data_IF_612923974561
#
_entry.id   IF_612923974561
#
_cell.length_a   1.000
_cell.length_b   1.000
_cell.length_c   1.000
_cell.angle_alpha   90.00
_cell.angle_beta   90.00
_cell.angle_gamma   90.00
#
_symmetry.space_group_name_H-M   'P 1'
#
loop_
_entity.id
_entity.type
_entity.pdbx_description
1 polymer ?
#
# COMPACT_ATOMS: atom_id res chain seq x y z
N UNK A 1 -40.66 25.86 -13.10
CA UNK A 1 -41.50 24.81 -13.60
C UNK A 1 -40.90 23.72 -11.89
N UNK A 2 -39.34 23.41 -12.14
CA UNK A 2 -38.94 22.19 -11.28
C UNK A 2 -39.15 23.27 -10.15
N UNK A 3 -38.65 24.08 -9.94
CA UNK A 3 -38.20 24.80 -8.51
C UNK A 3 -39.74 24.55 -7.63
N UNK A 4 -40.44 25.01 -8.30
CA UNK A 4 -41.88 24.95 -7.93
C UNK A 4 -42.61 23.40 -7.26
N UNK A 5 -42.42 22.32 -8.23
CA UNK A 5 -42.16 21.03 -7.89
C UNK A 5 -41.11 20.72 -6.62
N UNK A 6 -40.22 20.90 -6.40
CA UNK A 6 -39.27 20.65 -5.48
C UNK A 6 -40.11 21.21 -4.24
N UNK A 7 -40.38 22.41 -3.84
CA UNK A 7 -41.19 22.68 -2.59
C UNK A 7 -42.44 22.08 -2.57
N UNK A 8 -43.32 21.75 -3.72
CA UNK A 8 -44.02 20.91 -3.50
C UNK A 8 -43.97 19.56 -3.07
N UNK A 9 -43.04 18.93 -3.64
CA UNK A 9 -42.70 17.80 -3.07
C UNK A 9 -41.74 17.54 -1.81
N UNK A 10 -41.57 18.62 -1.29
CA UNK A 10 -40.99 18.72 0.25
C UNK A 10 -42.16 18.85 1.15
N UNK A 11 -43.26 19.72 0.57
CA UNK A 11 -44.73 19.71 1.29
C UNK A 11 -45.31 18.49 1.38
N UNK A 12 -45.31 17.46 0.56
CA UNK A 12 -45.77 16.36 -0.14
C UNK A 12 -45.10 15.14 0.46
N UNK A 13 -44.55 14.95 1.64
CA UNK A 13 -43.91 13.73 2.21
C UNK A 13 -43.10 12.43 0.54
N UNK A 14 -42.96 13.17 -0.59
CA UNK A 14 -42.42 12.55 -1.62
C UNK A 14 -41.17 12.79 -1.81
N UNK A 15 -40.55 11.90 -0.75
CA UNK A 15 -38.97 12.35 -0.82
C UNK A 15 -38.16 12.10 -1.88
N UNK A 16 -38.62 10.53 -2.54
CA UNK A 16 -37.97 10.12 -3.77
C UNK A 16 -37.98 11.46 -4.99
N UNK A 17 -39.12 11.67 -5.24
CA UNK A 17 -39.25 12.61 -6.24
C UNK A 17 -38.88 13.85 -6.06
N UNK A 18 -38.40 14.62 -4.83
CA UNK A 18 -37.99 15.75 -4.35
C UNK A 18 -36.26 15.96 -4.56
N UNK A 19 -35.97 14.15 -4.41
CA UNK A 19 -34.01 13.81 -4.55
C UNK A 19 -34.05 13.95 -6.39
N UNK A 20 -34.94 13.35 -6.77
CA UNK A 20 -34.84 12.83 -8.43
C UNK A 20 -35.35 14.24 -9.34
N UNK A 21 -35.76 15.92 -8.79
CA UNK A 21 -36.22 16.87 -8.66
C UNK A 21 -34.64 17.74 -8.85
N UNK A 22 -34.31 18.07 -7.36
CA UNK A 22 -32.95 18.00 -6.94
C UNK A 22 -31.70 17.72 -8.08
N UNK A 23 -31.42 16.31 -8.39
CA UNK A 23 -30.90 15.39 -9.35
C UNK A 23 -30.63 16.37 -10.42
N UNK A 24 -31.93 16.57 -11.19
CA UNK A 24 -32.13 17.11 -12.36
C UNK A 24 -31.91 18.56 -12.27
N UNK A 25 -32.11 18.96 -11.30
CA UNK A 25 -31.57 20.49 -11.00
C UNK A 25 -30.06 20.81 -10.87
N UNK A 26 -29.35 19.81 -10.96
CA UNK A 26 -27.98 19.39 -10.35
C UNK A 26 -27.69 20.28 -9.25
N UNK A 27 -28.78 20.31 -7.87
CA UNK A 27 -28.61 20.83 -6.92
C UNK A 27 -28.24 19.15 -5.62
N UNK A 28 -26.73 18.83 -6.24
CA UNK A 28 -26.46 17.20 -5.47
C UNK A 28 -26.24 17.91 -3.82
N UNK A 29 -26.01 19.02 -3.24
CA UNK A 29 -25.82 18.95 -1.74
C UNK A 29 -26.89 19.36 -1.06
N UNK A 30 -28.03 19.65 -1.66
CA UNK A 30 -29.69 19.47 -1.07
C UNK A 30 -29.60 18.31 -1.44
N UNK A 31 -29.71 17.46 -2.70
CA UNK A 31 -30.09 16.21 -2.69
C UNK A 31 -29.81 14.95 -1.34
N UNK A 32 -28.06 15.57 -1.03
CA UNK A 32 -27.72 14.54 -0.39
C UNK A 32 -28.03 14.48 1.31
N UNK A 33 -28.35 15.80 1.57
CA UNK A 33 -28.69 16.55 3.10
C UNK A 33 -30.33 15.97 3.19
N UNK A 34 -30.90 15.72 1.96
CA UNK A 34 -32.74 15.48 2.19
C UNK A 34 -32.37 13.87 2.11
N UNK A 35 -31.76 12.84 1.56
CA UNK A 35 -31.47 11.49 1.33
C UNK A 35 -30.76 10.98 2.67
N UNK A 36 -29.85 12.00 3.58
CA UNK A 36 -29.42 11.72 4.68
C UNK A 36 -30.66 11.85 5.92
N UNK A 37 -31.56 12.86 5.60
CA UNK A 37 -32.61 13.04 6.49
C UNK A 37 -33.47 12.19 6.90
N UNK A 38 -33.86 11.08 5.42
CA UNK A 38 -34.40 10.11 5.41
C UNK A 38 -34.52 9.02 5.40
N UNK A 39 -33.30 8.58 5.37
CA UNK A 39 -32.44 7.24 4.98
C UNK A 39 -33.01 6.65 4.22
N UNK A 40 -33.28 7.31 3.04
CA UNK A 40 -33.95 6.02 2.13
C UNK A 40 -32.48 5.05 1.22
N UNK A 41 -32.80 3.87 0.99
CA UNK A 41 -31.76 3.03 0.45
C UNK A 41 -31.17 3.35 -1.05
N UNK A 42 -31.74 4.70 -1.63
CA UNK A 42 -31.18 4.68 -2.80
C UNK A 42 -29.80 5.77 -2.71
N UNK A 43 -29.95 6.12 -1.46
CA UNK A 43 -28.83 6.99 -1.10
C UNK A 43 -27.05 6.93 -1.62
N UNK A 44 -26.92 5.40 -1.96
CA UNK A 44 -25.66 5.02 -3.00
C UNK A 44 -25.42 5.18 -3.90
N UNK A 45 -26.58 4.92 -4.91
CA UNK A 45 -26.07 5.19 -6.14
C UNK A 45 -26.41 6.61 -6.57
N UNK A 46 -27.36 7.55 -5.67
CA UNK A 46 -27.26 9.09 -5.77
C UNK A 46 -25.69 9.12 -5.53
N UNK A 47 -25.14 8.94 -4.81
CA UNK A 47 -23.35 9.41 -4.15
C UNK A 47 -22.70 9.15 -5.15
N UNK A 48 -22.91 7.51 -5.96
CA UNK A 48 -22.18 7.16 -7.02
C UNK A 48 -22.13 8.04 -8.22
N UNK A 49 -23.38 8.67 -8.48
CA UNK A 49 -23.81 9.22 -9.57
C UNK A 49 -23.34 11.02 -9.80
N UNK A 50 -23.04 11.33 -8.04
CA UNK A 50 -22.50 12.69 -7.89
C UNK A 50 -21.00 12.63 -7.66
N UNK A 51 -20.81 11.07 -7.23
CA UNK A 51 -19.05 11.31 -7.39
C UNK A 51 -18.77 11.45 -8.46
N UNK A 52 -19.01 10.61 -9.52
CA UNK A 52 -18.61 10.46 -10.76
C UNK A 52 -18.78 11.61 -11.74
N UNK A 53 -19.70 12.72 -11.27
CA UNK A 53 -19.76 13.96 -12.06
C UNK A 53 -18.47 14.96 -11.25
N UNK A 54 -18.00 14.68 -9.52
CA UNK A 54 -16.92 15.68 -8.95
C UNK A 54 -15.93 15.24 -9.78
N UNK A 55 -15.77 13.85 -10.04
CA UNK A 55 -14.56 13.22 -10.72
C UNK A 55 -14.21 13.84 -12.12
N UNK A 56 -15.25 14.02 -12.78
CA UNK A 56 -15.31 14.89 -14.26
C UNK A 56 -14.99 16.27 -14.53
N UNK A 57 -15.42 16.44 -13.17
CA UNK A 57 -15.01 18.10 -12.95
C UNK A 57 -13.66 17.80 -12.10
N UNK A 58 -12.48 16.92 -11.81
CA UNK A 58 -11.32 17.22 -11.66
C UNK A 58 -11.52 17.49 -9.49
N UNK A 59 -12.57 17.50 -9.35
CA UNK A 59 -12.40 17.83 -8.21
C UNK A 59 -12.34 16.51 -7.12
N UNK A 60 -11.39 15.54 -6.90
CA UNK A 60 -11.47 14.32 -6.16
C UNK A 60 -10.86 14.80 -4.59
N UNK A 61 -10.97 15.43 -4.51
CA UNK A 61 -10.74 16.06 -2.39
C UNK A 61 -12.57 15.64 -2.31
N UNK A 62 -13.24 16.55 -2.59
CA UNK A 62 -14.56 16.56 -3.02
C UNK A 62 -15.30 15.32 -2.65
N UNK A 63 -15.15 14.52 -3.77
CA UNK A 63 -15.10 13.25 -3.86
C UNK A 63 -14.82 12.04 -2.77
N UNK A 64 -13.81 12.61 -2.51
CA UNK A 64 -13.21 11.72 -1.42
C UNK A 64 -13.84 12.16 0.30
N UNK A 65 -14.30 13.42 -0.18
CA UNK A 65 -14.53 13.73 1.34
C UNK A 65 -16.05 13.40 1.35
N UNK A 66 -16.80 13.37 0.52
CA UNK A 66 -18.33 13.34 -0.17
C UNK A 66 -18.11 11.47 0.34
N UNK A 67 -17.49 10.08 -0.10
CA UNK A 67 -17.70 8.70 0.27
C UNK A 67 -17.32 8.64 1.57
N UNK A 68 -15.99 9.04 2.42
CA UNK A 68 -16.13 9.30 3.84
C UNK A 68 -16.75 9.55 4.61
N UNK A 69 -18.05 10.73 4.36
CA UNK A 69 -19.23 11.49 4.71
C UNK A 69 -20.11 10.45 4.80
N UNK A 70 -20.26 9.60 4.13
CA UNK A 70 -21.21 8.37 3.29
C UNK A 70 -20.58 6.96 4.20
N UNK A 71 -19.49 6.87 4.94
CA UNK A 71 -19.12 5.91 5.22
C UNK A 71 -19.03 4.38 3.95
N UNK A 72 -18.23 5.08 2.70
CA UNK A 72 -18.50 4.22 2.08
C UNK A 72 -16.94 4.39 1.23
N UNK A 73 -16.15 3.53 3.09
CA UNK A 73 -14.66 3.74 2.86
C UNK A 73 -13.50 3.00 1.58
N UNK A 74 -14.50 2.30 1.22
CA UNK A 74 -13.41 1.48 0.15
C UNK A 74 -13.35 2.29 -1.25
N UNK A 75 -14.84 2.61 -1.83
CA UNK A 75 -14.74 3.79 -2.29
C UNK A 75 -13.86 4.55 -2.19
N UNK A 76 -13.72 5.52 -1.12
CA UNK A 76 -12.94 6.54 -1.34
C UNK A 76 -11.61 6.01 -1.56
N UNK A 77 -11.01 5.03 -0.69
CA UNK A 77 -9.92 4.10 -0.62
C UNK A 77 -8.97 4.59 -2.01
N UNK A 78 -10.16 3.52 -2.92
CA UNK A 78 -9.73 3.72 -4.26
C UNK A 78 -9.59 4.84 -5.31
N UNK A 79 -10.28 5.58 -4.65
CA UNK A 79 -9.78 6.92 -5.31
C UNK A 79 -8.48 7.75 -5.22
N UNK A 80 -8.25 7.60 -3.67
CA UNK A 80 -6.79 8.02 -3.17
C UNK A 80 -5.69 7.22 -3.37
N UNK A 81 -6.27 6.14 -3.86
CA UNK A 81 -5.01 5.14 -4.51
C UNK A 81 -4.76 5.38 -6.01
N UNK A 82 -5.92 5.62 -6.76
CA UNK A 82 -5.42 6.16 -7.97
C UNK A 82 -5.03 7.44 -8.02
N UNK A 83 -5.10 8.64 -7.21
CA UNK A 83 -4.82 10.06 -7.09
C UNK A 83 -3.33 9.66 -6.04
N UNK A 84 -2.78 8.94 -5.77
CA UNK A 84 -1.93 8.37 -5.44
C UNK A 84 -0.42 8.01 -6.95
N UNK A 85 -0.87 6.45 -7.42
CA UNK A 85 -0.48 6.77 -8.37
C UNK A 85 -0.73 7.78 -9.81
N UNK A 86 -1.72 8.76 -9.79
CA UNK A 86 -0.96 9.61 -10.71
C UNK A 86 -0.20 10.53 -10.19
N UNK A 87 -0.01 11.04 -8.55
CA UNK A 87 0.95 11.71 -8.29
C UNK A 87 2.49 11.00 -8.47
N UNK A 88 2.49 9.66 -8.26
CA UNK A 88 3.61 8.99 -8.47
C UNK A 88 4.24 9.34 -10.29
N UNK A 89 3.13 9.14 -11.07
CA UNK A 89 4.02 9.54 -12.48
C UNK A 89 4.16 10.96 -12.85
N UNK A 90 3.85 12.03 -11.95
CA UNK A 90 4.03 13.05 -11.98
C UNK A 90 5.54 13.34 -11.52
N UNK A 91 6.06 12.84 -10.83
CA UNK A 91 7.20 12.85 -10.06
C UNK A 91 7.18 13.46 -8.72
N UNK A 92 6.14 13.93 -8.67
CA UNK A 92 5.41 15.07 -7.49
C UNK A 92 6.57 14.37 -6.25
N UNK A 93 6.37 15.31 -5.31
CA UNK A 93 7.06 15.07 -3.82
C UNK A 93 7.00 13.19 -3.18
N UNK A 94 7.86 12.41 -3.16
CA UNK A 94 7.61 11.70 -2.77
C UNK A 94 7.50 11.04 -1.06
N UNK A 95 7.18 12.23 -0.34
CA UNK A 95 6.23 12.26 0.54
C UNK A 95 5.20 12.10 0.64
N UNK A 96 4.40 13.34 -0.43
CA UNK A 96 2.87 13.10 -0.34
C UNK A 96 2.04 11.81 -1.13
N UNK A 97 3.05 10.99 -1.79
CA UNK A 97 2.70 9.96 -2.30
C UNK A 97 2.73 8.60 -1.31
N UNK A 98 3.54 8.67 -0.31
CA UNK A 98 3.52 8.31 0.80
C UNK A 98 2.49 8.54 1.91
N UNK A 99 1.37 9.56 1.87
CA UNK A 99 0.57 10.36 2.63
C UNK A 99 -0.48 9.80 2.32
N UNK A 100 -0.49 9.89 1.28
CA UNK A 100 -1.72 9.10 0.57
C UNK A 100 -1.97 7.79 0.24
N UNK A 101 -0.67 7.16 0.01
CA UNK A 101 -1.26 5.36 0.57
C UNK A 101 -1.39 5.32 1.44
N UNK A 102 -0.73 6.31 2.86
CA UNK A 102 -1.17 6.18 4.31
C UNK A 102 -2.63 5.78 4.38
N UNK A 103 -3.28 7.32 3.75
CA UNK A 103 -4.75 7.74 4.18
C UNK A 103 -5.30 6.45 3.51
N UNK A 104 -5.57 5.74 2.07
CA UNK A 104 -6.05 4.91 1.39
C UNK A 104 -6.02 3.92 2.53
N UNK A 105 -4.79 3.12 3.15
CA UNK A 105 -4.89 2.25 3.85
C UNK A 105 -5.60 2.38 5.36
N UNK A 106 -5.32 3.33 6.08
CA UNK A 106 -6.46 3.67 7.27
C UNK A 106 -8.43 3.82 6.49
N UNK A 107 -8.53 3.54 5.87
CA UNK A 107 -9.97 4.15 5.07
C UNK A 107 -10.03 2.25 4.99
N UNK A 108 -9.14 1.63 4.44
CA UNK A 108 -9.85 0.36 4.52
C UNK A 108 -10.03 -0.59 5.49
N UNK A 109 -8.96 -0.14 6.57
CA UNK A 109 -8.71 -0.34 8.19
C UNK A 109 -10.17 -0.05 8.84
N UNK A 110 -10.37 1.08 8.22
CA UNK A 110 -11.57 1.51 9.35
C UNK A 110 -13.02 1.03 8.95
N UNK A 111 -12.86 0.39 7.40
CA UNK A 111 -14.33 -0.20 6.74
C UNK A 111 -14.00 -1.55 7.58
N UNK A 112 -12.89 -2.17 7.59
CA UNK A 112 -12.52 -3.85 8.48
C UNK A 112 -13.20 -3.83 9.80
N UNK A 113 -12.91 -2.24 10.42
CA UNK A 113 -13.40 -2.21 11.87
C UNK A 113 -14.77 -2.13 12.00
N UNK A 114 -15.58 -1.25 10.85
CA UNK A 114 -16.83 -1.11 11.24
C UNK A 114 -17.98 -2.06 10.99
N UNK A 115 -17.05 -3.44 9.57
CA UNK A 115 -17.57 -4.48 9.22
C UNK A 115 -17.76 -5.41 10.66
N UNK A 116 -16.26 -5.56 11.22
CA UNK A 116 -16.42 -6.42 12.85
C UNK A 116 -17.31 -6.26 13.89
N UNK A 117 -17.63 -4.67 14.17
CA UNK A 117 -18.22 -4.42 14.86
C UNK A 117 -19.92 -4.42 14.27
N UNK A 118 -20.72 -4.27 13.19
CA UNK A 118 -21.97 -4.80 12.37
C UNK A 118 -22.02 -6.22 12.71
N UNK A 119 -20.88 -6.98 13.14
CA UNK A 119 -20.95 -8.42 13.18
C UNK A 119 -21.40 -9.08 13.97
N UNK A 120 -20.52 -8.19 15.23
CA UNK A 120 -20.17 -8.61 16.82
C UNK A 120 -21.85 -8.70 17.11
N UNK A 121 -22.78 -7.15 16.45
CA UNK A 121 -23.62 -6.90 17.02
C UNK A 121 -24.92 -7.95 16.71
N UNK A 122 -25.02 -8.91 15.89
CA UNK A 122 -25.72 -10.05 15.28
C UNK A 122 -25.32 -11.57 15.88
N UNK A 123 -25.91 -11.71 17.21
CA UNK A 123 -24.96 -13.38 18.17
C UNK A 123 -26.11 -14.15 17.03
N UNK A 124 -25.33 -14.68 15.85
CA UNK A 124 -25.22 -16.17 15.50
C UNK A 124 -24.08 -16.77 15.38
N UNK A 125 -23.30 -17.23 16.35
CA UNK A 125 -22.45 -19.20 15.62
C UNK A 125 -21.50 -18.74 14.78
N UNK A 126 -20.34 -19.46 15.23
CA UNK A 126 -18.94 -19.92 14.67
C UNK A 126 -18.89 -20.32 13.25
N UNK A 127 -19.97 -20.47 12.37
CA UNK A 127 -19.61 -20.80 10.93
C UNK A 127 -19.91 -19.76 9.99
N UNK A 128 -20.13 -18.55 10.42
CA UNK A 128 -20.41 -17.59 9.48
C UNK A 128 -19.02 -16.77 9.30
N UNK A 129 -17.94 -17.09 10.10
CA UNK A 129 -16.72 -16.70 10.51
C UNK A 129 -15.89 -17.03 9.25
N UNK A 130 -15.80 -18.49 9.36
CA UNK A 130 -14.92 -19.26 8.23
C UNK A 130 -15.74 -19.15 6.89
N UNK A 131 -16.66 -18.97 6.21
CA UNK A 131 -17.44 -18.69 5.12
C UNK A 131 -16.46 -17.37 4.67
N UNK A 132 -16.10 -16.65 5.19
CA UNK A 132 -15.83 -14.52 5.10
C UNK A 132 -14.33 -15.28 4.93
N UNK A 133 -13.45 -16.01 5.73
CA UNK A 133 -12.05 -16.05 6.75
C UNK A 133 -11.59 -15.50 7.56
N UNK A 134 -12.20 -15.04 8.53
CA UNK A 134 -12.18 -14.02 9.18
C UNK A 134 -12.17 -14.75 10.80
N UNK A 135 -11.84 -16.13 10.83
CA UNK A 135 -10.69 -16.85 11.67
C UNK A 135 -9.80 -16.42 11.88
N UNK A 136 -8.71 -15.14 12.41
CA UNK A 136 -7.56 -15.08 13.40
C UNK A 136 -7.64 -16.11 14.22
N UNK A 137 -7.94 -17.54 14.36
CA UNK A 137 -7.24 -18.38 15.51
C UNK A 137 -5.87 -18.74 15.04
N UNK A 138 -5.16 -18.00 15.71
CA UNK A 138 -3.65 -17.95 16.03
C UNK A 138 -2.55 -19.25 14.93
N UNK A 139 -2.61 -19.03 14.01
CA UNK A 139 -1.57 -19.33 13.27
C UNK A 139 -1.74 -18.28 12.09
N UNK A 140 -1.25 -17.03 12.02
CA UNK A 140 -1.52 -16.37 10.93
C UNK A 140 0.50 -15.95 10.99
N UNK A 141 1.25 -16.72 9.34
CA UNK A 141 2.06 -16.38 9.65
C UNK A 141 2.40 -15.27 9.10
N UNK A 142 3.63 -14.29 10.10
CA UNK A 142 3.51 -12.94 10.97
C UNK A 142 4.51 -12.18 9.89
N UNK A 143 4.97 -12.56 8.44
CA UNK A 143 5.52 -12.04 7.96
C UNK A 143 5.17 -11.45 6.42
N UNK A 144 3.93 -11.61 5.57
CA UNK A 144 3.81 -11.25 4.27
C UNK A 144 2.31 -11.03 3.48
N UNK A 145 1.12 -10.94 4.13
CA UNK A 145 -0.05 -10.84 3.80
C UNK A 145 -0.72 -11.61 2.44
N UNK A 146 0.34 -13.11 2.39
CA UNK A 146 0.05 -13.82 1.08
C UNK A 146 -0.74 -14.95 1.32
N UNK A 147 -1.72 -15.06 1.08
CA UNK A 147 -2.28 -16.41 1.27
C UNK A 147 -2.20 -17.44 0.23
N UNK A 148 -1.43 -18.15 1.31
CA UNK A 148 -0.97 -19.81 0.62
C UNK A 148 -2.36 -20.40 -0.35
N UNK A 149 -2.46 -20.78 -1.06
CA UNK A 149 -3.88 -21.79 -1.59
C UNK A 149 -3.26 -22.89 -1.44
N UNK A 150 -3.94 -23.31 0.06
CA UNK A 150 -3.73 -25.17 -0.05
C UNK A 150 -4.92 -25.46 -0.62
N UNK A 151 -4.60 -26.71 -1.36
CA UNK A 151 -5.85 -26.69 -2.39
C UNK A 151 -7.11 -27.49 -1.58
N UNK A 152 -8.31 -27.49 -2.07
CA UNK A 152 -9.40 -27.79 -1.43
C UNK A 152 -10.48 -27.31 -2.91
N UNK A 153 -10.50 -28.61 -3.99
CA UNK A 153 -11.70 -28.67 -4.60
C UNK A 153 -12.95 -28.79 -4.12
N UNK A 154 -13.47 -28.25 -4.49
CA UNK A 154 -15.22 -28.70 -4.99
C UNK A 154 -16.66 -27.14 -5.28
N UNK A 155 -16.63 -27.24 -6.12
CA UNK A 155 -18.27 -26.40 -6.63
C UNK A 155 -18.01 -25.52 -7.67
N UNK A 156 -17.87 -25.77 -8.82
CA UNK A 156 -18.47 -25.02 -9.55
C UNK A 156 -19.85 -24.10 -9.81
N UNK A 157 -19.89 -23.12 -9.58
CA UNK A 157 -21.12 -22.07 -9.97
C UNK A 157 -20.31 -20.99 -10.71
N UNK A 158 -20.46 -20.94 -12.30
CA UNK A 158 -20.38 -19.97 -13.01
C UNK A 158 -20.78 -18.27 -12.60
N UNK A 159 -20.29 -17.81 -12.75
CA UNK A 159 -20.42 -16.08 -12.66
C UNK A 159 -19.76 -15.50 -13.77
N UNK A 160 -19.61 -14.97 -14.61
CA UNK A 160 -18.72 -14.23 -15.41
C UNK A 160 -19.32 -12.79 -15.47
N UNK A 161 -18.08 -12.12 -14.68
CA UNK A 161 -18.70 -10.81 -14.53
C UNK A 161 -17.42 -9.93 -14.93
N UNK A 162 -17.59 -8.80 -15.59
CA UNK A 162 -16.06 -8.29 -16.55
C UNK A 162 -14.86 -8.07 -15.64
N UNK A 163 -13.64 -8.20 -16.13
CA UNK A 163 -12.77 -8.55 -15.44
C UNK A 163 -11.24 -7.41 -14.98
N UNK A 164 -11.86 -6.24 -15.44
CA UNK A 164 -10.71 -4.69 -15.65
C UNK A 164 -11.36 -3.44 -13.86
N UNK A 165 -12.24 -3.65 -13.11
CA UNK A 165 -12.59 -2.43 -12.41
C UNK A 165 -12.48 -3.50 -10.56
N UNK A 166 -12.30 -4.92 -10.80
CA UNK A 166 -12.58 -5.71 -9.38
C UNK A 166 -10.91 -6.06 -9.22
N UNK A 167 -10.05 -6.31 -10.22
CA UNK A 167 -8.48 -6.96 -9.50
C UNK A 167 -7.99 -5.68 -9.25
N UNK A 168 -7.63 -4.27 -9.10
CA UNK A 168 -7.51 -3.45 -8.27
C UNK A 168 -7.79 -3.17 -7.12
N UNK A 169 -9.13 -3.32 -6.90
CA UNK A 169 -9.92 -3.37 -5.95
C UNK A 169 -9.75 -4.62 -4.76
N UNK A 170 -9.36 -5.91 -5.70
CA UNK A 170 -8.86 -7.14 -4.60
C UNK A 170 -7.62 -6.69 -4.18
N UNK A 171 -6.51 -5.75 -5.01
CA UNK A 171 -5.30 -5.72 -4.67
C UNK A 171 -4.84 -4.56 -3.32
N UNK A 172 -5.51 -4.00 -3.46
CA UNK A 172 -6.25 -2.85 -2.68
C UNK A 172 -6.96 -3.82 -0.96
N UNK A 173 -7.38 -4.33 -1.15
CA UNK A 173 -7.99 -5.23 0.03
C UNK A 173 -6.97 -6.27 0.40
N UNK A 174 -6.64 -6.59 0.09
CA UNK A 174 -5.33 -7.52 0.04
C UNK A 174 -4.13 -7.01 1.08
N UNK A 175 -3.69 -6.16 0.10
CA UNK A 175 -2.70 -5.57 0.84
C UNK A 175 -2.31 -3.91 0.88
N UNK A 176 -3.20 -3.16 1.93
CA UNK A 176 -3.42 -2.13 1.36
C UNK A 176 -2.28 -1.01 1.90
N UNK A 177 -1.30 -1.20 3.06
CA UNK A 177 0.09 -0.62 3.03
C UNK A 177 1.06 -0.95 2.15
N UNK A 178 1.04 -1.83 1.04
CA UNK A 178 2.00 -1.96 0.35
C UNK A 178 2.87 -0.99 -0.10
N UNK A 179 1.57 -0.07 -1.12
CA UNK A 179 1.96 1.59 -1.42
C UNK A 179 2.87 2.49 -0.50
N UNK A 180 2.49 2.62 0.92
CA UNK A 180 2.83 3.19 1.89
C UNK A 180 4.47 2.42 2.13
N UNK A 181 4.51 1.19 2.13
CA UNK A 181 5.81 0.54 2.71
C UNK A 181 6.75 0.95 1.55
N UNK A 182 6.15 0.32 0.25
CA UNK A 182 7.20 1.06 -1.01
C UNK A 182 8.01 2.42 -0.98
N UNK A 183 7.16 3.77 -0.81
CA UNK A 183 7.43 4.62 -0.48
C UNK A 183 8.52 5.08 0.80
N UNK A 184 7.85 4.42 1.45
CA UNK A 184 8.40 4.72 3.02
C UNK A 184 10.21 4.08 3.36
N UNK A 185 10.19 2.93 2.58
CA UNK A 185 11.74 2.32 2.43
C UNK A 185 12.53 3.32 0.94
N UNK A 186 12.07 3.29 0.14
CA UNK A 186 12.30 4.52 -0.69
C UNK A 186 13.14 5.55 0.24
N UNK A 187 12.29 6.66 0.73
CA UNK A 187 12.52 7.86 0.95
C UNK A 187 13.62 7.35 2.25
N UNK A 188 13.47 6.21 2.92
CA UNK A 188 14.01 6.28 3.91
C UNK A 188 16.00 5.64 3.17
N UNK A 189 15.85 4.83 2.27
CA UNK A 189 16.72 4.93 1.36
C UNK A 189 17.87 6.59 0.79
N UNK A 190 16.68 6.90 0.80
CA UNK A 190 17.62 8.11 0.54
C UNK A 190 17.98 8.73 1.09
N UNK A 191 17.36 9.24 2.46
CA UNK A 191 17.52 9.80 3.56
C UNK A 191 19.36 9.28 4.65
N UNK A 192 18.91 8.12 4.61
CA UNK A 192 20.23 7.01 4.72
C UNK A 192 21.47 7.19 4.06
N UNK A 193 21.11 7.48 2.64
CA UNK A 193 22.31 7.65 2.11
C UNK A 193 22.58 9.74 2.08
N UNK A 194 21.73 10.50 2.22
CA UNK A 194 22.12 11.93 2.86
C UNK A 194 22.86 12.00 4.19
N UNK A 195 22.34 11.11 4.52
CA UNK A 195 23.07 10.67 6.15
C UNK A 195 24.87 10.19 6.28
N UNK A 196 24.59 10.08 5.20
CA UNK A 196 26.49 8.96 5.12
C UNK A 196 25.98 7.54 5.54
N UNK A 197 24.79 7.54 6.20
CA UNK A 197 25.20 5.59 6.42
C UNK A 197 24.82 4.17 5.08
N UNK A 198 25.89 4.30 4.59
CA UNK A 198 25.65 3.93 3.19
C UNK A 198 25.85 2.11 3.16
N UNK A 199 25.55 1.67 4.22
CA UNK A 199 25.47 0.52 4.65
C UNK A 199 23.99 -0.17 4.77
N UNK A 200 23.44 1.08 5.93
CA UNK A 200 22.21 0.77 6.08
C UNK A 200 21.35 1.33 4.43
N UNK A 201 21.74 1.99 4.28
CA UNK A 201 21.05 2.91 2.98
C UNK A 201 21.58 1.48 1.50
N UNK A 202 21.94 0.70 1.42
CA UNK A 202 22.48 -0.15 0.44
C UNK A 202 21.23 -1.85 1.13
N UNK A 203 21.04 -1.85 2.14
CA UNK A 203 20.29 -2.74 2.86
C UNK A 203 18.77 -2.51 2.85
N UNK A 204 18.06 -1.24 2.67
CA UNK A 204 17.13 -0.60 2.48
C UNK A 204 16.58 -1.27 1.32
N UNK A 205 17.66 -0.23 0.03
CA UNK A 205 17.53 -0.49 -1.43
C UNK A 205 17.32 -1.85 -1.75
N UNK A 206 18.00 -3.08 -1.13
CA UNK A 206 17.81 -3.94 -1.77
C UNK A 206 16.41 -4.52 -1.00
N UNK A 207 15.95 -4.26 -0.06
CA UNK A 207 14.80 -4.46 0.05
C UNK A 207 13.93 -3.77 -0.98
N UNK A 208 14.08 -2.68 -1.34
CA UNK A 208 12.79 -2.24 -2.46
C UNK A 208 12.77 -3.35 -3.17
N UNK A 209 13.89 -3.74 -3.93
CA UNK A 209 13.18 -4.68 -5.12
C UNK A 209 12.17 -5.75 -4.89
N UNK A 210 11.63 -6.04 -3.67
CA UNK A 210 10.30 -6.56 -3.64
C UNK A 210 8.93 -5.64 -4.05
N UNK A 211 9.49 -4.21 -3.96
CA UNK A 211 8.45 -3.09 -4.74
C UNK A 211 8.68 -2.78 -6.09
N UNK A 212 9.29 -3.31 -6.67
CA UNK A 212 9.32 -3.10 -8.27
C UNK A 212 8.21 -2.98 -8.78
N UNK A 213 6.85 -3.35 -8.49
CA UNK A 213 6.03 -3.27 -8.94
C UNK A 213 4.44 -2.14 -8.51
N UNK A 214 5.05 -0.86 -7.75
CA UNK A 214 5.22 -0.02 -6.86
C UNK A 214 5.50 1.51 -7.50
N UNK A 215 7.19 0.98 -7.02
CA UNK A 215 7.64 2.42 -7.69
C UNK A 215 8.85 1.75 -9.32
N UNK A 216 8.86 2.54 -9.95
CA UNK A 216 9.21 1.96 -11.42
C UNK A 216 10.79 1.55 -10.85
N UNK A 217 11.12 0.68 -11.41
CA UNK A 217 12.14 -0.53 -11.23
C UNK A 217 13.71 0.03 -11.51
N UNK A 218 13.53 0.99 -12.56
CA UNK A 218 14.65 2.07 -12.97
C UNK A 218 15.37 2.74 -11.36
N UNK A 219 14.30 3.48 -10.72
CA UNK A 219 14.71 4.52 -9.89
C UNK A 219 14.91 3.32 -8.56
N UNK A 220 14.60 2.03 -8.39
CA UNK A 220 14.87 1.13 -7.28
C UNK A 220 16.55 0.67 -7.65
N UNK A 221 16.53 0.38 -8.51
CA UNK A 221 17.91 0.07 -8.92
C UNK A 221 19.26 1.12 -9.44
N UNK A 222 18.89 2.15 -9.72
CA UNK A 222 19.73 3.43 -9.38
C UNK A 222 19.82 3.79 -8.24
N UNK A 223 19.18 3.48 -6.88
CA UNK A 223 18.97 3.63 -5.57
C UNK A 223 20.19 2.76 -5.19
N UNK A 224 19.95 1.85 -5.85
CA UNK A 224 20.37 0.64 -5.32
C UNK A 224 22.24 0.42 -5.96
N UNK A 225 22.07 0.80 -7.12
CA UNK A 225 23.65 0.97 -7.48
C UNK A 225 24.60 1.76 -6.76
N UNK A 226 23.52 3.48 -6.82
CA UNK A 226 24.27 4.13 -6.06
C UNK A 226 24.71 3.78 -4.54
N UNK A 227 24.01 3.58 -3.36
CA UNK A 227 24.59 2.65 -2.02
C UNK A 227 25.20 2.03 -2.20
N UNK A 228 25.13 1.04 -3.38
CA UNK A 228 26.09 -0.02 -3.33
C UNK A 228 27.39 0.01 -3.74
N UNK A 229 27.64 1.22 -4.71
CA UNK A 229 28.81 2.04 -5.31
C UNK A 229 29.64 2.92 -3.80
N UNK A 230 28.58 3.68 -3.33
CA UNK A 230 28.90 4.22 -1.87
C UNK A 230 29.67 3.27 -0.70
N UNK A 231 28.78 2.15 -0.93
CA UNK A 231 29.74 1.21 0.26
C UNK A 231 30.71 0.19 -0.53
N UNK A 232 31.38 0.25 -0.98
CA UNK A 232 32.11 -0.68 -1.86
C UNK A 232 31.31 -2.24 -2.34
N UNK A 233 30.42 -2.47 -2.45
CA UNK A 233 29.99 -3.44 -2.46
C UNK A 233 30.01 -3.77 -4.45
N UNK A 234 30.67 -3.74 -4.69
CA UNK A 234 30.52 -3.45 -6.01
C UNK A 234 29.98 -4.43 -7.33
N UNK A 235 30.22 -6.20 -6.74
CA UNK A 235 29.47 -7.32 -7.00
C UNK A 235 27.59 -7.33 -7.36
N UNK A 236 27.22 -6.54 -5.80
CA UNK A 236 25.65 -6.05 -5.89
C UNK A 236 25.16 -4.78 -6.79
N UNK A 237 26.32 -3.89 -6.67
CA UNK A 237 26.63 -3.13 -7.99
C UNK A 237 26.52 -3.36 -9.25
N UNK A 238 27.69 -4.20 -9.86
CA UNK A 238 27.09 -4.52 -11.17
C UNK A 238 25.98 -5.78 -11.30
N UNK A 239 25.21 -6.49 -10.54
CA UNK A 239 23.92 -6.83 -11.14
C UNK A 239 22.84 -5.89 -10.94
N UNK A 240 23.00 -4.93 -9.98
CA UNK A 240 21.73 -3.53 -10.44
C UNK A 240 22.42 -3.39 -11.74
N UNK A 241 23.51 -2.60 -12.27
CA UNK A 241 23.84 -2.00 -13.76
C UNK A 241 22.84 -3.45 -14.27
N UNK A 242 23.79 -4.33 -14.55
CA UNK A 242 22.71 -5.41 -15.26
C UNK A 242 21.47 -5.78 -15.49
N UNK A 243 21.17 -4.97 -14.17
CA UNK A 243 19.33 -5.13 -14.24
C UNK A 243 18.93 -4.05 -14.67
N UNK A 244 19.45 -2.58 -14.58
CA UNK A 244 19.67 -2.02 -15.37
C UNK A 244 19.51 -1.42 -16.98
N UNK A 245 20.36 -2.22 -17.55
CA UNK A 245 20.39 -2.49 -18.82
C UNK A 245 19.27 -3.57 -19.82
N UNK A 246 18.99 -4.28 -18.81
CA UNK A 246 18.08 -5.19 -19.49
C UNK A 246 16.37 -4.88 -18.84
N UNK A 247 15.56 -4.04 -18.86
CA UNK A 247 14.61 -3.29 -18.48
C UNK A 247 14.25 -2.80 -19.68
N UNK A 248 13.04 -3.04 -20.22
CA UNK A 248 12.38 -2.61 -21.90
C UNK A 248 11.44 -1.43 -21.52
N UNK A 249 11.82 -0.67 -20.98
CA UNK A 249 10.77 0.77 -20.40
C UNK A 249 11.79 1.80 -20.28
N UNK A 250 13.54 1.72 -20.85
CA UNK A 250 13.83 2.57 -20.63
C UNK A 250 14.63 3.31 -21.87
N UNK A 251 14.63 4.39 -22.35
CA UNK A 251 14.85 5.24 -23.17
C UNK A 251 16.17 4.95 -23.47
N UNK A 252 16.42 4.74 -25.26
CA UNK A 252 17.63 3.61 -25.49
C UNK A 252 18.83 5.00 -24.66
N UNK A 253 19.03 6.15 -24.82
CA UNK A 253 19.59 6.99 -24.46
C UNK A 253 20.07 6.74 -22.96
N UNK A 254 19.33 6.52 -22.41
CA UNK A 254 19.62 6.04 -20.66
C UNK A 254 20.22 4.91 -20.21
N UNK A 255 19.81 4.06 -21.04
CA UNK A 255 20.75 2.68 -21.80
C UNK A 255 22.09 2.99 -21.81
N UNK A 256 22.31 3.62 -22.62
CA UNK A 256 23.42 4.04 -23.32
C UNK A 256 25.01 4.76 -21.78
N UNK A 257 24.05 5.67 -21.33
CA UNK A 257 24.63 6.44 -20.33
C UNK A 257 24.88 5.33 -18.74
N UNK A 258 23.89 4.06 -18.60
CA UNK A 258 24.15 3.47 -17.72
C UNK A 258 25.04 2.55 -18.27
N UNK A 259 25.52 2.55 -19.32
CA UNK A 259 26.39 1.14 -19.68
C UNK A 259 28.23 1.72 -19.78
N UNK A 260 28.19 2.91 -20.29
CA UNK A 260 29.01 4.28 -19.68
C UNK A 260 29.33 4.18 -18.33
N UNK A 261 28.60 4.49 -17.71
CA UNK A 261 28.99 4.49 -16.26
C UNK A 261 29.29 3.51 -15.94
N UNK A 262 29.27 2.43 -16.12
CA UNK A 262 29.09 1.02 -15.72
C UNK A 262 30.72 0.42 -15.79
N UNK A 263 30.95 0.89 -17.36
CA UNK A 263 32.50 0.09 -17.92
C UNK A 263 33.36 1.37 -16.82
N UNK A 264 32.75 2.85 -16.55
CA UNK A 264 34.08 3.39 -15.96
C UNK A 264 34.42 3.24 -14.62
N UNK A 265 33.19 2.92 -13.57
CA UNK A 265 33.22 2.20 -12.75
C UNK A 265 34.12 0.81 -12.65
N UNK A 266 33.82 0.04 -13.27
CA UNK A 266 34.10 -1.23 -13.65
C UNK A 266 35.66 -2.01 -13.99
N UNK A 267 36.27 -0.71 -14.86
CA UNK A 267 37.34 -0.87 -14.91
C UNK A 267 38.06 -0.62 -13.92
N UNK A 268 37.98 0.27 -12.82
CA UNK A 268 38.65 0.72 -11.80
C UNK A 268 38.83 -0.38 -10.89
N UNK A 269 37.51 -0.87 -10.53
CA UNK A 269 36.74 -1.37 -9.03
C UNK A 269 36.33 -3.11 -9.78
N UNK A 270 37.41 -4.11 -9.79
CA UNK A 270 36.63 -5.01 -9.51
C UNK A 270 35.35 -5.45 -9.16
N UNK A 271 34.57 -6.29 -9.41
CA UNK A 271 33.05 -6.66 -8.76
C UNK A 271 33.35 -7.71 -7.95
N UNK A 272 33.52 -7.35 -7.04
CA UNK A 272 33.94 -8.49 -5.51
C UNK A 272 33.34 -7.69 -4.08
N UNK A 273 32.33 -8.48 -3.53
CA UNK A 273 32.13 -7.60 -2.39
C UNK A 273 32.94 -7.88 -1.36
N UNK A 274 33.11 -7.06 -0.37
CA UNK A 274 34.31 -7.36 0.39
C UNK A 274 33.64 -7.31 1.90
N UNK A 275 32.36 -7.03 1.87
CA UNK A 275 31.55 -6.85 3.51
C UNK A 275 30.51 -8.56 2.96
N UNK A 276 31.01 -9.53 3.78
CA UNK A 276 30.13 -10.82 3.38
C UNK A 276 29.76 -11.13 5.06
N UNK A 277 28.89 -9.85 5.63
CA UNK A 277 28.47 -10.38 7.19
C UNK A 277 27.19 -11.60 6.70
N UNK A 278 27.85 -12.93 7.41
CA UNK A 278 26.74 -14.11 7.35
C UNK A 278 26.08 -14.23 8.62
N UNK A 279 24.60 -14.38 9.10
CA UNK A 279 23.82 -14.27 9.92
C UNK A 279 23.14 -16.06 9.76
N UNK A 280 22.75 -16.59 10.54
CA UNK A 280 22.13 -18.04 10.89
C UNK A 280 20.35 -17.41 10.89
N UNK A 281 20.00 -18.61 10.06
CA UNK A 281 18.53 -18.44 10.24
C UNK A 281 17.68 -18.91 11.22
N UNK A 282 17.06 -17.84 11.85
CA UNK A 282 16.35 -17.90 12.83
C UNK A 282 15.21 -19.78 12.83
N UNK A 283 14.72 -19.98 11.95
CA UNK A 283 14.15 -21.31 11.64
C UNK A 283 14.81 -22.56 10.95
N UNK A 284 15.71 -22.59 10.46
CA UNK A 284 16.55 -23.44 9.56
C UNK A 284 18.26 -23.84 10.30
N UNK A 285 19.03 -22.75 10.63
CA UNK A 285 20.07 -22.85 11.04
C UNK A 285 21.30 -22.19 9.62
N UNK A 286 20.48 -22.53 8.81
CA UNK A 286 20.94 -22.28 6.96
C UNK A 286 22.23 -20.46 7.13
N UNK A 287 22.80 -20.46 6.87
CA UNK A 287 23.64 -18.96 6.90
C UNK A 287 23.14 -18.24 5.60
N UNK A 288 22.76 -16.93 5.71
CA UNK A 288 21.62 -16.19 4.93
C UNK A 288 23.01 -15.15 4.90
N UNK A 289 22.59 -14.40 3.92
CA UNK A 289 22.98 -12.74 4.16
C UNK A 289 22.49 -12.31 5.06
N UNK A 290 22.90 -10.77 5.82
CA UNK A 290 22.30 -9.79 6.73
C UNK A 290 21.26 -8.95 6.33
N UNK A 291 21.30 -8.84 4.76
CA UNK A 291 20.16 -8.43 4.06
C UNK A 291 18.82 -9.45 2.97
N UNK A 292 19.32 -10.35 3.40
CA UNK A 292 18.22 -11.21 3.23
C UNK A 292 17.11 -11.15 3.46
N UNK A 293 15.77 -11.10 2.51
CA UNK A 293 14.62 -10.80 2.71
C UNK A 293 13.89 -12.82 3.34
N UNK A 294 14.30 -13.37 2.48
CA UNK A 294 14.35 -14.95 2.26
C UNK A 294 14.82 -15.94 2.59
N UNK A 295 15.02 -16.92 3.05
CA UNK A 295 15.84 -17.87 3.87
C UNK A 295 15.39 -18.99 2.34
N UNK A 296 16.60 -19.50 1.64
CA UNK A 296 16.57 -20.37 0.69
C UNK A 296 16.31 -21.72 0.56
N UNK A 297 16.82 -21.98 1.99
CA UNK A 297 16.45 -23.48 2.38
C UNK A 297 14.84 -23.61 2.81
N UNK A 298 14.74 -23.09 3.56
CA UNK A 298 13.08 -22.91 4.44
C UNK A 298 11.89 -22.06 3.49
N UNK A 299 12.27 -21.16 2.63
CA UNK A 299 11.66 -20.43 2.11
C UNK A 299 11.09 -18.83 3.15
N UNK A 300 11.25 -19.69 4.58
CA UNK A 300 10.82 -18.66 5.54
C UNK A 300 11.25 -17.09 5.06
N UNK A 301 9.65 -16.13 4.87
CA UNK A 301 10.22 -14.71 4.99
C UNK A 301 10.53 -14.52 5.85
N UNK A 302 11.43 -12.61 5.97
CA UNK A 302 11.64 -11.60 7.15
C UNK A 302 11.33 -10.31 6.94
N UNK A 303 10.04 -10.30 8.52
CA UNK A 303 9.76 -8.59 8.24
C UNK A 303 10.65 -7.65 8.19
N UNK A 304 10.56 -6.64 7.86
CA UNK A 304 11.76 -5.62 7.35
C UNK A 304 10.96 -4.62 8.56
N UNK A 305 12.13 -3.89 9.04
CA UNK A 305 12.19 -3.08 9.95
C UNK A 305 11.54 -1.81 9.65
N UNK A 306 10.93 -1.32 10.18
CA UNK A 306 10.36 0.43 9.50
C UNK A 306 10.98 1.15 10.01
N UNK A 307 11.96 1.69 10.55
CA UNK A 307 12.48 2.17 11.27
C UNK A 307 13.75 2.51 10.48
N UNK A 308 14.27 1.08 10.40
CA UNK A 308 16.13 1.32 9.23
C UNK A 308 15.79 0.95 8.27
N UNK A 309 15.09 0.01 7.90
CA UNK A 309 15.07 -0.91 6.48
C UNK A 309 15.52 -2.08 6.42
N UNK A 310 16.25 -2.89 7.19
CA UNK A 310 17.15 -4.51 7.81
C UNK A 310 16.28 -5.02 7.56
N UNK A 311 15.58 -6.34 7.23
CA UNK A 311 15.53 -7.32 7.34
C UNK A 311 15.67 -7.68 8.73
N UNK A 312 14.41 -8.04 9.88
CA UNK A 312 14.64 -8.48 11.08
C UNK A 312 15.18 -10.11 11.52
N UNK A 313 16.06 -10.23 11.47
CA UNK A 313 16.83 -11.99 11.97
C UNK A 313 16.49 -12.17 13.28
N UNK A 314 16.56 -11.26 13.92
CA UNK A 314 16.31 -11.32 15.32
C UNK A 314 15.46 -11.91 16.36
N UNK A 315 15.43 -12.70 17.35
CA UNK A 315 14.80 -13.65 18.04
C UNK A 315 13.04 -12.19 18.08
N UNK A 316 12.48 -13.04 18.40
CA UNK A 316 10.86 -12.15 17.60
C UNK A 316 10.14 -10.97 19.48
N UNK A 317 11.31 -11.62 20.48
CA UNK A 317 11.02 -11.03 21.49
C UNK A 317 11.56 -9.48 21.11
N UNK A 318 12.40 -9.18 20.14
CA UNK A 318 12.98 -8.02 19.95
C UNK A 318 12.24 -6.92 18.96
N UNK A 319 11.26 -7.62 18.54
CA UNK A 319 10.19 -6.92 17.61
C UNK A 319 9.18 -5.72 18.17
N UNK A 320 9.08 -4.66 18.13
CA UNK A 320 8.28 -4.00 18.40
C UNK A 320 6.72 -4.09 17.59
N UNK A 321 6.10 -4.14 17.31
CA UNK A 321 4.44 -4.17 16.36
C UNK A 321 3.57 -2.77 16.66
N UNK A 322 3.44 -2.74 15.59
CA UNK A 322 2.41 -1.09 15.50
C UNK A 322 0.94 -1.77 15.76
N UNK A 323 0.31 -1.27 16.81
CA UNK A 323 -1.32 -1.63 16.91
C UNK A 323 -2.39 -1.00 15.80
N UNK A 324 -1.82 -0.02 15.17
CA UNK A 324 -2.76 0.57 13.97
C UNK A 324 -2.14 -0.35 12.69
N UNK A 325 -1.33 -0.42 11.85
CA UNK A 325 -0.31 -0.97 10.86
C UNK A 325 -0.24 -2.06 11.07
N UNK A 326 0.26 -2.64 12.19
CA UNK A 326 0.73 -4.20 12.54
C UNK A 326 2.18 -4.51 11.59
N UNK A 327 2.70 -3.20 11.63
CA UNK A 327 4.15 -3.27 11.04
C UNK A 327 5.07 -3.38 12.15
N UNK A 328 6.30 -4.16 11.94
CA UNK A 328 7.08 -4.52 12.79
C UNK A 328 8.72 -3.30 12.96
N UNK A 329 9.06 -3.08 14.07
CA UNK A 329 10.62 -2.48 14.04
C UNK A 329 11.26 -3.08 15.01
N UNK A 330 12.68 -2.76 15.05
CA UNK A 330 13.38 -3.46 16.10
C UNK A 330 13.21 -2.45 17.33
N UNK A 331 13.18 -2.89 18.39
CA UNK A 331 12.61 -2.38 19.75
C UNK A 331 13.49 -1.16 20.44
N UNK A 332 15.11 -1.60 20.29
CA UNK A 332 15.82 -0.56 20.16
C UNK A 332 15.44 0.47 19.70
N UNK A 333 14.96 0.74 18.47
CA UNK A 333 14.85 1.77 17.47
C UNK A 333 13.44 2.72 17.57
N UNK A 334 12.30 1.76 18.73
CA UNK A 334 11.36 2.51 18.52
C UNK A 334 11.49 3.26 20.23
N UNK A 335 12.15 3.10 21.16
CA UNK A 335 12.73 3.38 22.44
C UNK A 335 12.97 4.87 22.30
N UNK A 336 13.37 5.58 21.31
CA UNK A 336 13.41 7.02 21.18
C UNK A 336 12.42 7.97 19.80
N UNK A 337 11.51 6.89 19.33
CA UNK A 337 10.62 7.56 18.63
C UNK A 337 9.20 7.27 19.49
N UNK A 338 8.49 8.50 19.61
CA UNK A 338 7.07 8.86 19.86
C UNK A 338 6.05 8.54 19.13
N UNK A 339 6.43 8.55 17.91
CA UNK A 339 5.47 7.75 16.44
C UNK A 339 5.82 6.76 16.15
N UNK A 340 5.01 6.34 15.48
CA UNK A 340 5.23 5.27 13.97
C UNK A 340 6.32 5.40 12.84
N UNK A 341 7.09 5.09 11.99
CA UNK A 341 7.43 5.77 11.35
C UNK A 341 6.51 5.54 10.33
N UNK A 342 6.11 4.44 9.88
CA UNK A 342 5.23 3.98 8.76
C UNK A 342 3.60 5.12 8.26
N UNK A 343 2.73 4.72 9.60
CA UNK A 343 1.42 5.14 10.14
C UNK A 343 1.21 6.67 10.80
N UNK A 344 1.92 6.87 11.59
CA UNK A 344 2.42 8.14 12.13
C UNK A 344 1.91 8.08 13.38
N UNK A 345 0.92 6.47 13.78
CA UNK A 345 0.41 6.64 15.29
C UNK A 345 1.29 6.71 15.91
N UNK A 346 0.14 7.22 17.32
CA UNK A 346 1.28 7.19 19.00
C UNK A 346 1.79 5.85 18.83
N UNK A 347 3.19 5.70 19.55
CA UNK A 347 3.80 4.58 20.16
C UNK A 347 3.42 4.82 21.90
N UNK A 348 2.62 3.83 22.28
CA UNK A 348 1.98 3.79 23.69
C UNK A 348 2.78 3.40 24.73
#
# INVERSE_FOLDING_TARGET
VLFVSLIFCRQCDQVRKAIDCCVSLNQWHQAIDLAKAHNVRDTSELLARYAQYLLEKEQRVAAIELYRKANHNLQAAQIIANVAEEEARKKTSPMAVKKLYVLAALLVQEHRKQLKSTLEGTVVGSRSSALLGLDEDDEEDPVTGRRLMTGGSTGTGGFSLPDSEMTSNLSLLENPWRGAEAYHLYLLAQNQLYEGYVDAAMRTSLVLRDYEGVIPAENVYCLLALSACANRAFATCSKAFIKLESLPDIEVSQSQVHEELAMDIFVKYVPKDSRMSRVQCPHCDHKLSEWSTSCPSCHSRFPVCMATGRPLLDSPSLHWTCSQCRHKAAEAEMTVRKSCPLCHAPVN
#
